data_IF_414261487138
#
_entry.id   IF_414261487138
#
_cell.length_a   1.000
_cell.length_b   1.000
_cell.length_c   1.000
_cell.angle_alpha   90.00
_cell.angle_beta   90.00
_cell.angle_gamma   90.00
#
_symmetry.space_group_name_H-M   'P 1'
#
loop_
_entity.id
_entity.type
_entity.pdbx_description
1 polymer ?
#
# COMPACT_ATOMS: atom_id res chain seq x y z
N UNK A 1 -20.17 39.65 18.02
CA UNK A 1 -19.71 38.54 17.96
C UNK A 1 -18.44 38.06 17.32
N UNK A 2 -17.49 37.68 17.60
CA UNK A 2 -15.99 37.32 16.63
C UNK A 2 -16.33 35.86 16.91
N UNK A 3 -16.47 34.79 16.13
CA UNK A 3 -15.88 33.83 16.01
C UNK A 3 -14.88 33.48 15.00
N UNK A 4 -13.78 33.00 15.84
CA UNK A 4 -12.35 32.54 15.71
C UNK A 4 -12.68 31.42 15.10
N UNK A 5 -12.71 31.58 14.02
CA UNK A 5 -12.73 30.39 13.24
C UNK A 5 -10.80 29.79 13.82
N UNK A 6 -10.99 28.39 14.12
CA UNK A 6 -9.89 27.91 14.38
C UNK A 6 -9.62 26.89 13.50
N UNK A 7 -8.45 26.97 12.17
CA UNK A 7 -7.82 26.70 11.27
C UNK A 7 -7.50 25.16 11.53
N UNK A 8 -9.01 24.16 10.88
CA UNK A 8 -8.31 22.84 11.08
C UNK A 8 -7.66 22.17 9.95
N UNK A 9 -6.15 22.13 10.13
CA UNK A 9 -5.24 21.73 9.54
C UNK A 9 -5.94 20.41 8.47
N UNK A 10 -5.92 20.28 7.44
CA UNK A 10 -6.59 18.94 6.66
C UNK A 10 -5.35 17.74 6.61
N UNK A 11 -4.08 18.00 6.51
CA UNK A 11 -2.88 17.17 6.42
C UNK A 11 -2.74 16.09 7.97
N UNK A 12 -3.61 16.84 8.84
CA UNK A 12 -3.73 15.84 10.46
C UNK A 12 -4.57 14.89 10.16
N UNK A 13 -4.82 13.87 9.34
CA UNK A 13 -5.39 13.50 8.84
C UNK A 13 -4.23 11.81 8.55
N UNK A 14 -3.13 11.77 8.18
CA UNK A 14 -2.05 10.71 8.07
C UNK A 14 -1.05 10.98 9.23
N UNK A 15 -1.54 11.92 10.27
CA UNK A 15 -0.99 12.24 11.61
C UNK A 15 -1.45 11.56 12.54
N UNK A 16 -2.15 10.52 12.17
CA UNK A 16 -3.41 9.45 12.74
C UNK A 16 -2.81 7.98 12.89
N UNK A 17 -1.85 7.84 12.18
CA UNK A 17 -1.33 6.88 11.70
C UNK A 17 -0.08 6.91 12.40
N UNK A 18 0.56 6.73 13.40
CA UNK A 18 1.78 6.90 14.51
C UNK A 18 1.59 5.34 15.12
N UNK A 19 2.19 4.65 13.89
CA UNK A 19 2.78 3.43 13.72
C UNK A 19 4.03 3.24 14.70
N UNK A 20 3.79 3.36 16.30
CA UNK A 20 5.27 3.11 17.22
C UNK A 20 5.01 1.56 17.36
N UNK A 21 6.74 1.48 16.08
CA UNK A 21 7.64 -0.10 15.95
C UNK A 21 8.56 0.53 17.23
N UNK A 22 8.46 0.29 17.94
CA UNK A 22 9.76 -0.26 19.16
C UNK A 22 10.28 -1.73 18.65
N UNK A 23 10.93 -1.48 17.42
CA UNK A 23 11.98 -2.48 17.45
C UNK A 23 12.71 -2.63 18.79
N UNK A 24 12.64 -3.89 19.19
CA UNK A 24 13.46 -4.27 19.94
C UNK A 24 14.60 -5.47 19.37
N UNK A 25 15.99 -4.61 19.00
CA UNK A 25 16.87 -5.12 18.41
C UNK A 25 17.88 -5.79 19.78
N UNK A 26 17.09 -7.13 19.61
CA UNK A 26 17.74 -8.14 20.66
C UNK A 26 18.93 -8.23 19.60
N UNK A 27 20.20 -8.34 19.90
CA UNK A 27 21.57 -8.52 19.59
C UNK A 27 21.75 -9.98 20.25
N UNK A 28 22.12 -10.47 19.53
CA UNK A 28 22.46 -12.13 19.38
C UNK A 28 23.96 -11.70 19.85
N UNK A 29 24.56 -11.93 20.60
CA UNK A 29 25.96 -12.08 21.02
C UNK A 29 26.44 -13.74 20.66
N UNK A 30 27.79 -13.81 19.99
CA UNK A 30 28.21 -14.96 19.42
C UNK A 30 28.55 -15.43 20.65
N UNK A 31 28.81 -17.05 20.91
CA UNK A 31 29.47 -17.68 21.86
C UNK A 31 29.78 -19.02 21.32
N UNK A 32 30.93 -18.82 21.22
CA UNK A 32 32.36 -20.03 20.61
C UNK A 32 32.00 -20.91 21.59
N UNK A 33 31.62 -22.40 21.28
CA UNK A 33 32.47 -23.92 21.63
C UNK A 33 32.48 -24.91 21.19
N UNK A 34 33.79 -25.03 20.98
CA UNK A 34 34.34 -26.17 20.10
C UNK A 34 33.34 -27.50 21.11
N UNK A 35 32.97 -28.94 19.88
CA UNK A 35 33.78 -30.19 20.12
C UNK A 35 32.84 -31.04 19.57
N UNK A 36 33.68 -31.75 18.41
CA UNK A 36 33.89 -33.37 18.20
C UNK A 36 32.84 -34.28 17.97
N UNK A 37 32.93 -35.22 16.73
CA UNK A 37 32.68 -36.48 16.52
C UNK A 37 32.14 -37.62 16.02
N UNK A 38 31.91 -37.61 15.01
CA UNK A 38 32.20 -39.36 14.32
C UNK A 38 30.55 -39.64 13.76
N UNK A 39 30.81 -39.92 12.29
CA UNK A 39 30.53 -41.29 11.92
C UNK A 39 28.66 -41.85 11.87
N UNK A 40 28.26 -42.43 10.99
CA UNK A 40 28.39 -43.34 9.81
C UNK A 40 26.90 -43.77 8.91
N UNK A 41 27.86 -44.07 8.14
CA UNK A 41 26.71 -44.35 6.75
C UNK A 41 25.60 -44.66 6.66
N UNK A 42 25.50 -44.57 5.59
CA UNK A 42 24.42 -44.83 4.14
C UNK A 42 23.89 -46.23 4.23
N UNK A 43 22.59 -46.26 4.09
CA UNK A 43 22.39 -47.03 2.95
C UNK A 43 21.38 -46.40 1.54
N UNK A 44 21.39 -46.58 0.36
CA UNK A 44 20.37 -46.07 -0.35
C UNK A 44 19.11 -47.47 -0.61
N UNK A 45 18.24 -46.63 -1.28
CA UNK A 45 16.94 -47.83 -1.75
C UNK A 45 16.20 -46.74 -2.64
N UNK A 46 16.31 -46.82 -3.82
CA UNK A 46 15.71 -46.47 -5.04
C UNK A 46 13.83 -46.40 -4.42
N UNK A 47 13.52 -45.77 -5.45
CA UNK A 47 11.93 -45.91 -6.36
C UNK A 47 11.40 -44.68 -7.16
N UNK A 48 11.76 -45.09 -8.75
CA UNK A 48 10.88 -44.26 -9.68
C UNK A 48 9.01 -44.10 -9.09
N UNK A 49 8.96 -43.03 -9.28
CA UNK A 49 7.44 -42.61 -10.02
C UNK A 49 7.30 -41.41 -10.98
N UNK A 50 6.74 -41.39 -11.95
CA UNK A 50 7.15 -40.66 -12.79
C UNK A 50 5.48 -40.29 -12.76
N UNK A 51 5.87 -38.62 -12.54
CA UNK A 51 4.03 -37.79 -12.58
C UNK A 51 5.05 -36.45 -12.88
N UNK A 52 4.26 -36.71 -14.83
CA UNK A 52 4.92 -35.74 -15.84
C UNK A 52 3.80 -34.65 -14.50
N UNK A 53 3.83 -33.06 -14.28
CA UNK A 53 3.32 -31.86 -14.40
C UNK A 53 4.30 -30.79 -14.68
N UNK A 54 3.57 -30.26 -16.02
CA UNK A 54 4.14 -29.12 -17.00
C UNK A 54 4.79 -28.26 -16.27
N UNK A 55 6.08 -27.87 -15.27
CA UNK A 55 6.60 -26.81 -14.92
C UNK A 55 6.42 -25.83 -16.56
N UNK A 56 5.97 -24.78 -15.70
CA UNK A 56 5.83 -23.44 -16.75
C UNK A 56 6.81 -23.14 -15.99
N UNK A 57 8.27 -23.04 -16.88
CA UNK A 57 9.37 -22.02 -16.61
C UNK A 57 8.83 -20.78 -16.31
N UNK A 58 9.18 -20.27 -15.23
CA UNK A 58 9.13 -18.34 -14.74
C UNK A 58 10.76 -18.63 -14.64
N UNK A 59 11.27 -17.59 -14.93
CA UNK A 59 12.65 -17.34 -15.53
C UNK A 59 12.66 -16.62 -13.66
N UNK A 60 14.06 -17.41 -13.36
CA UNK A 60 15.14 -17.57 -11.92
C UNK A 60 14.87 -16.31 -11.45
N UNK A 61 14.21 -15.49 -10.74
CA UNK A 61 13.83 -14.70 -9.44
C UNK A 61 14.04 -15.33 -8.05
N UNK A 62 15.00 -15.12 -7.52
CA UNK A 62 15.42 -16.41 -6.29
C UNK A 62 14.77 -16.34 -4.95
N UNK A 63 13.68 -15.60 -5.11
CA UNK A 63 12.35 -15.12 -4.24
C UNK A 63 10.73 -15.96 -4.66
N UNK A 64 10.25 -15.78 -3.30
CA UNK A 64 9.00 -16.91 -3.60
C UNK A 64 7.38 -15.37 -3.98
N UNK A 65 7.51 -15.10 -5.68
CA UNK A 65 6.87 -14.45 -6.14
C UNK A 65 5.04 -14.46 -5.04
N UNK A 66 4.49 -15.52 -5.74
CA UNK A 66 3.44 -15.35 -4.96
C UNK A 66 3.62 -15.10 -3.49
N UNK A 67 4.06 -15.13 -2.13
CA UNK A 67 4.46 -14.94 -1.08
C UNK A 67 4.26 -13.32 -1.10
N UNK A 68 5.49 -13.13 -1.90
CA UNK A 68 6.06 -11.82 -2.07
C UNK A 68 4.43 -10.93 -2.47
N UNK A 69 4.03 -10.94 -3.94
CA UNK A 69 2.63 -10.25 -4.05
C UNK A 69 1.89 -10.43 -2.71
N UNK A 70 1.76 -11.55 -1.81
CA UNK A 70 0.62 -11.34 -1.08
C UNK A 70 1.10 -10.47 -0.09
N UNK A 71 2.31 -10.30 0.79
CA UNK A 71 3.06 -9.32 1.87
C UNK A 71 2.67 -8.36 1.50
N UNK A 72 2.91 -7.83 -0.21
CA UNK A 72 3.03 -6.51 -0.81
C UNK A 72 0.66 -5.89 -0.42
N UNK A 73 0.12 -7.27 -0.15
CA UNK A 73 -1.71 -6.67 -0.26
C UNK A 73 -1.81 -6.76 1.46
N UNK A 74 -0.84 -7.90 1.88
CA UNK A 74 -1.33 -7.37 3.43
C UNK A 74 -0.40 -6.11 4.10
N UNK A 75 0.41 -5.89 3.44
CA UNK A 75 0.56 -4.62 4.03
C UNK A 75 -0.09 -3.15 3.36
N UNK A 76 -0.59 -3.52 2.47
CA UNK A 76 -1.50 -2.38 1.78
C UNK A 76 -3.10 -1.92 2.93
N UNK A 77 -3.40 -3.25 3.51
CA UNK A 77 -4.49 -3.30 4.26
C UNK A 77 -3.87 -3.03 5.78
N UNK A 78 -2.93 -2.74 6.13
CA UNK A 78 -2.56 -2.30 7.37
C UNK A 78 -2.56 -0.74 7.62
N UNK A 79 -2.82 -0.45 6.24
CA UNK A 79 -3.11 1.31 5.88
C UNK A 79 -4.07 2.03 6.43
N UNK A 80 -5.31 1.14 5.85
CA UNK A 80 -6.98 1.27 6.48
C UNK A 80 -6.96 0.65 7.85
N UNK A 81 -6.46 0.32 8.51
CA UNK A 81 -6.74 0.07 9.69
C UNK A 81 -7.03 1.20 10.54
N UNK A 82 -7.88 1.61 11.78
CA UNK A 82 -7.91 2.34 12.47
C UNK A 82 -6.61 2.28 13.74
N UNK A 83 -6.15 1.78 14.14
CA UNK A 83 -4.94 1.67 14.59
C UNK A 83 -4.16 0.14 14.14
N UNK A 84 -3.08 0.67 13.26
CA UNK A 84 -2.13 -1.16 13.00
C UNK A 84 -1.62 -1.41 14.11
N UNK A 85 -1.69 -2.85 13.72
CA UNK A 85 -0.62 -3.68 14.80
C UNK A 85 0.25 -3.60 14.74
N UNK A 86 1.27 -3.12 15.44
CA UNK A 86 2.49 -3.38 15.20
C UNK A 86 2.72 -4.61 15.21
N UNK A 87 3.24 -5.45 15.87
CA UNK A 87 3.63 -7.02 15.62
C UNK A 87 2.93 -7.53 14.63
N UNK A 88 2.01 -7.34 13.65
CA UNK A 88 1.35 -8.06 12.48
C UNK A 88 2.19 -7.53 11.54
N UNK A 89 2.35 -5.45 11.61
CA UNK A 89 3.58 -4.87 10.00
C UNK A 89 4.64 -5.56 10.33
N UNK A 90 5.14 -5.74 11.30
CA UNK A 90 6.57 -6.23 11.86
C UNK A 90 7.02 -7.41 11.02
N UNK A 91 5.07 -8.52 11.25
CA UNK A 91 5.41 -10.10 10.44
C UNK A 91 5.53 -10.11 8.87
N UNK A 92 4.87 -8.91 8.86
CA UNK A 92 4.08 -8.53 7.03
C UNK A 92 5.55 -8.07 6.39
N UNK A 93 6.41 -7.54 7.10
CA UNK A 93 7.52 -6.85 6.69
C UNK A 93 9.08 -8.15 6.91
N UNK A 94 8.95 -9.02 7.41
CA UNK A 94 9.46 -10.15 7.64
C UNK A 94 9.31 -11.04 6.75
N UNK A 95 7.94 -11.12 6.39
CA UNK A 95 7.56 -12.16 5.24
C UNK A 95 7.92 -11.50 4.14
N UNK A 96 7.63 -10.43 3.73
CA UNK A 96 7.92 -9.63 2.58
C UNK A 96 9.31 -9.72 2.75
N UNK A 97 10.62 -9.49 3.36
CA UNK A 97 11.63 -9.67 2.90
C UNK A 97 11.73 -11.30 2.54
N UNK A 98 11.75 -11.66 3.24
CA UNK A 98 11.70 -13.37 3.01
C UNK A 98 11.60 -13.96 1.80
N UNK A 99 10.17 -12.95 1.13
CA UNK A 99 10.07 -13.73 0.35
C UNK A 99 10.46 -12.86 -1.42
N UNK A 100 10.90 -11.67 -0.56
CA UNK A 100 11.84 -10.87 -2.10
C UNK A 100 12.27 -11.39 -3.27
N UNK A 101 12.55 -10.74 -4.50
CA UNK A 101 13.51 -11.37 -5.45
C UNK A 101 14.78 -10.79 -5.18
N UNK A 102 15.52 -11.34 -4.98
CA UNK A 102 16.86 -10.61 -4.89
C UNK A 102 17.16 -9.91 -5.94
N UNK A 103 16.88 -9.02 -6.60
CA UNK A 103 17.18 -7.73 -7.37
C UNK A 103 16.29 -6.87 -6.26
N UNK A 104 15.30 -6.98 -5.33
CA UNK A 104 14.33 -5.75 -5.08
C UNK A 104 14.23 -6.08 -3.57
N UNK A 105 15.38 -7.32 -3.04
CA UNK A 105 15.80 -7.73 -1.37
C UNK A 105 16.26 -5.82 -0.83
N UNK A 106 17.16 -5.31 -1.41
CA UNK A 106 17.51 -3.85 -1.41
C UNK A 106 16.23 -2.87 -1.02
N UNK A 107 15.33 -3.25 -1.96
CA UNK A 107 14.25 -2.07 -2.06
C UNK A 107 13.63 -2.17 -0.33
N UNK A 108 12.97 -3.32 -0.21
CA UNK A 108 12.58 -3.74 0.84
C UNK A 108 12.82 -3.30 2.45
N UNK A 109 13.95 -3.95 1.81
CA UNK A 109 14.74 -3.70 3.59
C UNK A 109 14.96 -1.97 3.62
N UNK A 110 14.84 -1.46 2.48
CA UNK A 110 14.85 0.41 2.47
C UNK A 110 13.78 0.95 2.94
N UNK A 111 12.67 0.06 2.36
CA UNK A 111 10.87 0.40 3.04
C UNK A 111 10.65 0.26 4.08
N UNK A 112 11.11 -0.60 4.63
CA UNK A 112 11.23 -0.91 6.02
C UNK A 112 11.63 -0.26 7.36
N UNK A 113 12.56 0.31 6.65
CA UNK A 113 13.47 1.44 7.31
C UNK A 113 12.77 2.56 7.24
N UNK A 114 12.44 3.11 6.39
CA UNK A 114 11.54 4.90 5.92
C UNK A 114 10.24 4.44 6.64
N UNK A 115 9.81 3.27 6.90
CA UNK A 115 8.29 2.90 7.55
C UNK A 115 8.49 2.73 9.53
N UNK A 116 9.69 1.97 10.02
CA UNK A 116 10.38 2.25 10.76
C UNK A 116 10.60 3.82 11.38
N UNK A 117 11.29 4.47 10.62
CA UNK A 117 11.49 5.94 11.17
C UNK A 117 10.42 6.87 11.07
N UNK A 118 9.59 6.25 10.19
CA UNK A 118 8.29 7.24 10.46
C UNK A 118 7.13 7.10 11.74
N UNK A 119 7.34 5.76 11.90
CA UNK A 119 6.93 5.19 13.54
C UNK A 119 7.76 5.94 14.42
N UNK A 120 8.90 5.94 14.61
CA UNK A 120 9.49 6.13 15.54
C UNK A 120 9.50 8.11 15.81
N UNK A 121 8.95 9.06 14.68
CA UNK A 121 9.07 10.03 14.81
C UNK A 121 7.49 10.66 15.19
N UNK A 122 6.87 9.91 14.52
CA UNK A 122 5.42 10.05 14.76
C UNK A 122 5.04 10.62 12.98
N UNK A 123 6.08 10.94 12.26
CA UNK A 123 5.52 11.49 10.93
C UNK A 123 5.20 10.67 10.37
N UNK A 124 4.98 10.80 8.48
CA UNK A 124 4.30 10.24 7.96
C UNK A 124 5.58 9.69 6.88
N UNK A 125 5.20 8.20 6.80
CA UNK A 125 6.32 7.60 5.90
C UNK A 125 6.68 8.16 4.61
N UNK A 126 5.34 8.45 3.75
CA UNK A 126 5.61 9.73 2.71
C UNK A 126 6.37 10.61 2.10
N UNK A 127 7.00 11.37 3.95
CA UNK A 127 7.56 12.21 3.47
C UNK A 127 8.99 12.11 3.74
N UNK A 128 9.25 10.82 3.49
CA UNK A 128 10.70 10.49 3.50
C UNK A 128 10.73 9.67 2.19
N UNK A 129 11.75 10.58 1.65
CA UNK A 129 12.73 10.37 0.05
C UNK A 129 12.95 9.00 -0.02
N UNK A 130 13.14 8.18 0.88
CA UNK A 130 13.17 6.58 0.79
C UNK A 130 12.47 6.01 0.38
N UNK A 131 11.13 6.63 1.09
CA UNK A 131 9.94 5.41 0.85
C UNK A 131 9.82 5.47 -0.65
N UNK A 132 9.18 6.45 -1.39
CA UNK A 132 8.79 6.49 -2.68
C UNK A 132 9.94 5.93 -3.68
N UNK A 133 11.55 6.20 -3.03
CA UNK A 133 12.76 5.38 -4.12
C UNK A 133 12.48 3.84 -3.79
N UNK A 134 12.25 3.23 -2.97
CA UNK A 134 12.24 1.97 -2.48
C UNK A 134 10.65 1.28 -2.82
N UNK A 135 9.62 2.12 -2.74
CA UNK A 135 8.34 1.53 -3.11
C UNK A 135 7.98 1.47 -4.78
N UNK A 136 8.66 2.15 -5.11
CA UNK A 136 8.23 2.12 -6.98
C UNK A 136 8.80 1.28 -7.51
N UNK A 137 10.15 0.44 -7.73
CA UNK A 137 10.58 -0.70 -8.26
C UNK A 137 9.40 -2.03 -7.59
N UNK A 138 9.08 -1.74 -6.35
CA UNK A 138 8.35 -2.71 -5.76
C UNK A 138 6.66 -2.90 -6.53
N UNK A 139 6.44 -2.08 -6.68
CA UNK A 139 5.25 -1.66 -7.48
C UNK A 139 4.99 -1.89 -8.51
N UNK A 140 6.36 -1.87 -9.81
CA UNK A 140 7.03 -1.78 -11.07
C UNK A 140 6.43 -3.68 -11.44
N UNK A 141 6.88 -4.12 -10.15
CA UNK A 141 7.42 -5.98 -9.98
C UNK A 141 5.98 -6.13 -10.00
N UNK A 142 5.08 -5.48 -9.17
CA UNK A 142 3.57 -6.26 -8.63
C UNK A 142 2.62 -5.87 -9.72
N UNK A 143 2.86 -4.97 -10.40
CA UNK A 143 2.28 -4.69 -11.44
C UNK A 143 2.09 -5.62 -13.25
N UNK A 144 3.55 -5.83 -12.54
CA UNK A 144 4.03 -6.89 -14.01
C UNK A 144 4.22 -8.46 -13.61
N UNK A 145 4.47 -9.09 -12.68
CA UNK A 145 4.68 -10.19 -12.22
C UNK A 145 3.66 -11.13 -11.11
N UNK A 146 2.46 -9.99 -10.51
CA UNK A 146 1.64 -10.46 -9.62
C UNK A 146 0.40 -11.02 -9.67
N UNK A 147 0.19 -10.36 -11.11
CA UNK A 147 -0.73 -11.29 -12.04
C UNK A 147 -2.55 -10.54 -11.56
N UNK A 148 -2.89 -9.74 -10.86
CA UNK A 148 -3.87 -9.06 -10.60
C UNK A 148 -4.67 -8.12 -11.77
N UNK A 149 -5.57 -8.20 -11.89
CA UNK A 149 -6.33 -7.66 -12.81
C UNK A 149 -5.53 -5.74 -12.45
N UNK A 150 -5.82 -5.60 -13.37
CA UNK A 150 -4.99 -4.26 -13.36
C UNK A 150 -6.03 -3.09 -14.07
N UNK A 151 -6.14 -1.39 -13.20
CA UNK A 151 -7.00 -0.72 -13.78
C UNK A 151 -6.13 0.41 -13.82
N UNK A 152 -5.52 0.75 -14.75
CA UNK A 152 -5.06 2.02 -15.42
C UNK A 152 -5.50 3.32 -15.32
N UNK A 153 -5.09 4.02 -13.92
CA UNK A 153 -5.72 5.89 -13.59
C UNK A 153 -4.92 6.29 -14.17
N UNK A 154 -5.23 7.58 -14.85
CA UNK A 154 -4.02 8.71 -14.96
C UNK A 154 -4.89 9.91 -14.26
N UNK A 155 -3.84 10.14 -13.39
CA UNK A 155 -4.31 12.25 -12.71
C UNK A 155 -4.35 13.10 -13.45
N UNK A 156 -4.61 14.03 -13.53
CA UNK A 156 -4.13 14.88 -13.99
C UNK A 156 -5.41 16.06 -13.47
N UNK A 157 -4.98 17.65 -13.44
CA UNK A 157 -5.13 18.95 -12.84
C UNK A 157 -7.06 19.01 -13.01
N UNK A 158 -7.73 18.45 -12.74
CA UNK A 158 -8.12 17.84 -11.65
C UNK A 158 -9.12 16.79 -11.67
N UNK A 159 -8.87 15.83 -12.51
CA UNK A 159 -9.47 14.77 -12.94
C UNK A 159 -8.56 13.43 -12.89
N UNK A 160 -9.86 12.24 -12.49
CA UNK A 160 -8.88 10.74 -12.82
C UNK A 160 -9.43 10.14 -13.96
N UNK A 161 -8.63 10.02 -14.92
CA UNK A 161 -9.11 9.68 -16.34
C UNK A 161 -9.01 7.74 -16.15
N UNK A 162 -9.62 7.11 -16.91
CA UNK A 162 -9.16 5.63 -16.75
C UNK A 162 -10.31 4.78 -15.72
N UNK A 163 -10.68 5.75 -14.56
CA UNK A 163 -11.43 4.71 -13.39
C UNK A 163 -12.91 4.38 -14.16
N UNK A 164 -12.80 2.89 -14.29
CA UNK A 164 -14.50 2.40 -14.69
C UNK A 164 -15.06 2.49 -14.08
N UNK A 165 -16.65 2.51 -14.55
CA UNK A 165 -17.79 2.72 -13.43
C UNK A 165 -17.88 1.25 -12.86
N UNK A 166 -17.24 0.21 -13.53
CA UNK A 166 -17.20 -1.50 -12.38
C UNK A 166 -16.32 -1.76 -12.24
N UNK A 167 -15.61 -2.24 -11.07
CA UNK A 167 -14.34 -3.47 -10.96
C UNK A 167 -14.89 -4.44 -9.89
N UNK A 168 -14.35 -5.41 -10.34
CA UNK A 168 -14.32 -6.86 -9.82
C UNK A 168 -14.25 -7.27 -8.36
N UNK A 169 -14.74 -7.49 -7.85
CA UNK A 169 -14.44 -7.80 -6.29
C UNK A 169 -13.43 -8.99 -5.94
N UNK A 170 -12.52 -8.81 -4.93
CA UNK A 170 -11.19 -9.13 -4.69
C UNK A 170 -10.12 -8.54 -4.92
N UNK A 171 -9.06 -8.82 -4.65
CA UNK A 171 -7.55 -8.23 -4.94
C UNK A 171 -7.32 -7.81 -6.30
N UNK A 172 -6.98 -6.37 -6.61
CA UNK A 172 -7.11 -5.82 -7.80
C UNK A 172 -5.89 -4.49 -7.71
N UNK A 173 -5.55 -3.78 -8.72
CA UNK A 173 -4.10 -3.49 -9.10
C UNK A 173 -4.63 -2.04 -9.51
N UNK A 174 -4.80 -1.04 -8.82
CA UNK A 174 -4.90 0.61 -9.65
C UNK A 174 -3.16 0.74 -10.15
N UNK A 175 -3.02 0.79 -11.31
CA UNK A 175 -1.73 1.66 -11.64
C UNK A 175 -2.05 3.09 -11.77
N UNK A 176 -1.62 3.85 -10.98
CA UNK A 176 -1.80 5.07 -10.79
C UNK A 176 -0.79 6.19 -10.99
N UNK A 177 -0.81 6.88 -12.13
CA UNK A 177 0.00 7.75 -13.08
C UNK A 177 -0.31 8.56 -12.85
N UNK A 178 0.82 9.96 -12.26
CA UNK A 178 0.58 11.19 -12.42
C UNK A 178 0.85 12.17 -13.68
N UNK A 179 0.06 12.34 -14.42
CA UNK A 179 0.31 13.40 -16.05
C UNK A 179 0.39 14.80 -15.80
N UNK A 180 -0.24 14.93 -14.37
CA UNK A 180 0.13 16.61 -14.21
C UNK A 180 0.96 17.04 -13.73
N UNK A 181 1.07 18.45 -13.14
CA UNK A 181 2.26 18.99 -12.93
C UNK A 181 2.55 19.35 -11.61
N UNK A 182 1.05 18.84 -10.26
CA UNK A 182 0.99 19.01 -9.21
C UNK A 182 0.99 17.54 -8.68
N UNK A 183 1.48 17.02 -7.31
CA UNK A 183 1.18 15.79 -6.64
C UNK A 183 0.02 15.59 -6.68
N UNK A 184 -0.52 14.35 -7.05
CA UNK A 184 -1.99 13.30 -6.70
C UNK A 184 -2.04 12.20 -6.09
N UNK A 185 -3.32 12.08 -5.36
CA UNK A 185 -3.33 11.01 -4.77
C UNK A 185 -5.07 10.54 -5.11
N UNK A 186 -4.80 8.87 -5.33
CA UNK A 186 -6.19 8.37 -5.50
C UNK A 186 -6.25 7.59 -4.17
N UNK A 187 -7.03 8.24 -2.87
CA UNK A 187 -7.48 7.87 -1.58
C UNK A 187 -9.32 7.24 -1.97
N UNK A 188 -8.98 5.73 -1.98
CA UNK A 188 -10.37 5.14 -2.17
C UNK A 188 -11.10 4.61 -1.06
N UNK A 189 -12.25 4.92 -0.96
CA UNK A 189 -13.10 4.35 0.34
C UNK A 189 -14.64 3.55 -0.09
N UNK A 190 -15.21 2.49 0.99
CA UNK A 190 -15.99 2.01 0.51
C UNK A 190 -17.33 3.05 1.21
N UNK A 191 -18.50 2.90 0.57
CA UNK A 191 -19.25 3.30 1.11
C UNK A 191 -20.57 2.46 1.78
N UNK A 192 -20.81 2.86 3.34
CA UNK A 192 -21.80 2.73 4.17
C UNK A 192 -22.95 1.47 3.44
N UNK A 193 -23.53 0.70 3.10
CA UNK A 193 -24.74 0.14 3.00
C UNK A 193 -25.77 1.41 3.16
N UNK A 194 -26.49 1.57 1.98
CA UNK A 194 -27.33 2.65 1.89
C UNK A 194 -27.54 3.62 2.19
N UNK A 195 -25.92 4.23 1.71
CA UNK A 195 -25.07 5.61 1.53
C UNK A 195 -25.21 6.21 0.35
N UNK A 196 -26.42 6.78 -0.17
CA UNK A 196 -26.43 7.38 -1.28
C UNK A 196 -26.29 9.07 -1.25
N UNK A 197 -25.87 9.66 -0.21
CA UNK A 197 -25.73 11.28 -0.66
C UNK A 197 -24.43 11.04 -1.49
N UNK A 198 -24.68 11.81 -2.51
CA UNK A 198 -23.45 12.65 -3.37
C UNK A 198 -21.87 12.73 -2.45
N UNK A 199 -21.11 12.62 -3.54
CA UNK A 199 -19.77 13.10 -2.82
C UNK A 199 -19.81 14.50 -2.30
N UNK A 200 -20.19 15.59 -3.02
CA UNK A 200 -19.93 16.92 -2.09
C UNK A 200 -20.45 16.87 -0.38
N UNK A 201 -21.71 15.96 -0.61
CA UNK A 201 -22.56 15.69 0.70
C UNK A 201 -22.25 15.39 1.40
N UNK A 202 -20.97 14.06 1.38
CA UNK A 202 -20.26 13.62 1.80
C UNK A 202 -18.98 14.41 2.64
N UNK A 203 -18.30 15.28 1.25
CA UNK A 203 -17.52 15.62 2.29
C UNK A 203 -17.47 17.28 3.01
N UNK A 204 -18.40 17.21 2.70
CA UNK A 204 -18.90 18.64 3.52
C UNK A 204 -19.40 18.29 4.71
N UNK A 205 -19.25 17.01 5.46
CA UNK A 205 -19.44 16.58 6.82
C UNK A 205 -18.74 16.03 7.49
N UNK A 206 -17.37 17.06 7.57
CA UNK A 206 -16.33 16.20 8.11
C UNK A 206 -16.62 15.22 9.28
N UNK A 207 -17.51 15.67 10.36
CA UNK A 207 -16.94 14.36 11.54
C UNK A 207 -18.50 13.08 11.12
N UNK A 208 -18.89 12.92 10.27
CA UNK A 208 -20.02 12.30 9.99
C UNK A 208 -19.49 11.33 8.65
N UNK A 209 -18.43 11.42 7.77
CA UNK A 209 -17.96 11.41 6.74
C UNK A 209 -17.04 9.75 7.18
N UNK A 210 -16.76 10.29 8.59
CA UNK A 210 -15.78 8.82 8.99
C UNK A 210 -16.98 7.40 9.24
N UNK A 211 -18.11 7.70 9.33
CA UNK A 211 -19.24 6.70 9.83
C UNK A 211 -19.67 6.12 8.87
N UNK A 212 -19.81 6.89 7.29
CA UNK A 212 -20.51 6.88 6.21
C UNK A 212 -19.36 6.06 5.20
N UNK A 213 -18.23 6.15 5.53
CA UNK A 213 -16.46 5.93 4.71
C UNK A 213 -16.22 4.81 5.88
N UNK A 214 -15.68 3.90 4.73
CA UNK A 214 -14.47 2.70 5.44
C UNK A 214 -13.05 3.14 3.91
N UNK A 215 -11.66 3.16 4.80
CA UNK A 215 -10.83 3.62 3.62
C UNK A 215 -10.55 1.89 2.90
N UNK A 216 -10.05 1.83 1.85
CA UNK A 216 -9.93 0.87 0.61
C UNK A 216 -8.85 0.66 0.42
N UNK A 217 -7.84 1.96 0.10
CA UNK A 217 -6.71 1.82 -0.55
C UNK A 217 -6.44 3.01 -0.87
N UNK A 218 -5.00 3.61 -1.45
CA UNK A 218 -4.51 4.34 -1.55
C UNK A 218 -3.25 4.20 -2.23
N UNK A 219 -3.05 5.19 -3.09
CA UNK A 219 -2.01 5.50 -4.07
C UNK A 219 -1.55 7.09 -4.26
N UNK A 220 -0.34 7.30 -4.29
CA UNK A 220 0.10 9.16 -4.27
C UNK A 220 1.69 8.63 -5.31
N UNK A 221 1.27 9.90 -6.39
CA UNK A 221 2.53 9.93 -7.00
C UNK A 221 2.77 11.43 -7.29
N UNK A 222 4.17 12.20 -7.17
CA UNK A 222 4.74 13.06 -7.98
C UNK A 222 4.72 13.49 -9.44
N UNK A 223 4.32 14.37 -10.13
CA UNK A 223 4.33 14.16 -11.64
C UNK A 223 5.01 13.77 -12.57
N UNK A 224 4.68 12.94 -13.06
CA UNK A 224 5.93 11.73 -14.30
C UNK A 224 5.80 10.27 -13.68
N UNK A 225 5.10 10.63 -11.83
CA UNK A 225 5.24 9.02 -11.38
C UNK A 225 4.12 8.03 -12.02
N UNK A 226 4.61 6.90 -11.51
CA UNK A 226 3.70 5.75 -11.40
C UNK A 226 3.71 5.18 -10.17
N UNK A 227 2.71 4.93 -9.47
CA UNK A 227 2.39 4.11 -7.96
C UNK A 227 1.28 3.02 -7.93
N UNK A 228 1.68 1.90 -7.19
CA UNK A 228 0.30 1.17 -7.08
C UNK A 228 -0.39 1.18 -6.31
N UNK A 229 -1.69 0.77 -6.11
CA UNK A 229 -2.69 0.41 -4.93
C UNK A 229 -3.05 -0.82 -5.07
N UNK A 230 -3.01 -1.61 -4.28
CA UNK A 230 -3.39 -3.11 -4.41
C UNK A 230 -4.30 -3.62 -3.32
N UNK A 231 -5.50 -2.92 -3.46
CA UNK A 231 -6.74 -3.31 -2.26
C UNK A 231 -7.64 -4.62 -2.51
N UNK A 232 -7.93 -5.18 -1.37
CA UNK A 232 -8.79 -6.43 -1.68
C UNK A 232 -9.94 -5.85 -1.83
N UNK A 233 -10.47 -5.77 -2.55
CA UNK A 233 -12.26 -4.58 -2.62
C UNK A 233 -13.25 -5.86 -2.45
N UNK A 234 -14.32 -5.12 -1.61
CA UNK A 234 -15.66 -6.86 -1.37
C UNK A 234 -16.55 -5.44 -2.44
N UNK A 235 -17.80 -6.33 -2.83
CA UNK A 235 -18.95 -5.94 -3.26
C UNK A 235 -19.64 -4.30 -2.79
N UNK A 236 -20.02 -3.07 -3.48
CA UNK A 236 -20.75 -2.56 -2.65
C UNK A 236 -20.19 -1.03 -3.88
N UNK A 237 -20.69 0.35 -3.39
CA UNK A 237 -20.33 1.73 -3.83
C UNK A 237 -18.98 2.57 -3.46
N UNK A 238 -18.29 2.83 -4.13
CA UNK A 238 -17.15 3.39 -3.87
C UNK A 238 -16.63 4.93 -4.35
N UNK A 239 -16.16 5.38 -3.74
CA UNK A 239 -15.39 6.83 -4.10
C UNK A 239 -13.85 6.70 -4.58
N UNK A 240 -13.74 7.67 -5.35
CA UNK A 240 -11.95 8.02 -4.97
C UNK A 240 -12.06 9.28 -4.88
N UNK A 241 -10.90 9.90 -4.19
CA UNK A 241 -10.75 11.28 -3.61
C UNK A 241 -9.20 12.23 -3.81
N UNK A 242 -8.94 13.42 -4.32
CA UNK A 242 -7.80 13.67 -4.04
C UNK A 242 -7.95 14.98 -2.61
N UNK A 243 -7.60 15.00 -2.00
CA UNK A 243 -7.07 15.40 -0.57
C UNK A 243 -6.20 16.61 -0.32
N UNK A 244 -5.42 16.51 -1.71
CA UNK A 244 -3.87 17.35 -1.39
C UNK A 244 -4.33 18.90 -2.28
N UNK A 245 -4.03 19.98 -1.36
CA UNK A 245 -4.14 20.62 -1.63
C UNK A 245 -3.69 21.87 -2.73
N UNK A 246 -4.66 22.41 -3.38
CA UNK A 246 -3.95 23.30 -5.07
C UNK A 246 -2.68 23.86 -4.78
N UNK A 247 -1.90 23.64 -6.16
CA UNK A 247 -0.67 24.65 -5.75
C UNK A 247 0.61 24.07 -4.85
N UNK A 248 0.21 23.02 -4.54
CA UNK A 248 1.00 22.13 -2.96
C UNK A 248 1.36 23.51 -1.93
N UNK A 249 0.29 24.14 -1.78
CA UNK A 249 -0.03 25.67 -0.38
C UNK A 249 -0.57 25.24 0.45
N UNK A 250 0.04 24.95 1.35
CA UNK A 250 -0.93 24.93 3.00
C UNK A 250 -2.12 25.61 3.35
N UNK A 251 -3.11 25.23 3.49
CA UNK A 251 -4.31 25.98 3.03
C UNK A 251 -5.09 26.51 2.20
N UNK A 252 -4.92 26.10 1.07
CA UNK A 252 -5.41 26.06 -0.51
C UNK A 252 -6.50 25.33 -0.52
N UNK A 253 -7.42 25.27 -1.30
CA UNK A 253 -8.56 24.41 -1.90
C UNK A 253 -8.24 22.78 -1.61
N UNK A 254 -8.60 22.20 -1.52
CA UNK A 254 -8.16 20.55 -2.05
C UNK A 254 -8.90 20.10 -2.88
N UNK A 255 -7.84 19.56 -4.11
CA UNK A 255 -8.45 19.43 -5.32
C UNK A 255 -9.75 18.84 -5.45
N UNK A 256 -10.12 18.07 -4.64
CA UNK A 256 -11.20 17.26 -4.47
C UNK A 256 -12.38 18.29 -5.30
N UNK A 257 -12.32 19.76 -4.14
CA UNK A 257 -13.03 20.93 -4.47
C UNK A 257 -13.17 21.46 -5.68
N UNK A 258 -12.54 20.97 -6.67
CA UNK A 258 -11.67 21.43 -8.20
C UNK A 258 -12.90 20.60 -8.88
N UNK A 259 -13.13 18.96 -8.21
CA UNK A 259 -13.91 18.20 -8.91
C UNK A 259 -13.23 16.71 -8.85
N UNK A 260 -11.90 16.75 -8.47
CA UNK A 260 -10.77 15.32 -8.61
C UNK A 260 -11.74 14.62 -7.49
N UNK A 261 -12.40 13.79 -7.99
CA UNK A 261 -13.56 12.87 -7.07
C UNK A 261 -13.85 11.57 -8.68
N UNK A 262 -13.49 10.70 -8.14
CA UNK A 262 -14.65 9.45 -8.74
C UNK A 262 -15.54 8.55 -8.00
N UNK A 263 -16.23 7.81 -8.70
CA UNK A 263 -17.54 6.92 -8.44
C UNK A 263 -17.31 5.64 -9.29
N UNK A 264 -16.87 4.88 -8.25
CA UNK A 264 -17.40 2.73 -9.06
C UNK A 264 -18.20 2.01 -8.22
N UNK A 265 -18.80 1.41 -8.74
CA UNK A 265 -19.60 -0.11 -7.82
C UNK A 265 -18.52 -1.31 -8.25
N UNK A 266 -18.01 -1.84 -6.90
CA UNK A 266 -17.47 -3.04 -6.89
C UNK A 266 -18.82 -4.06 -6.93
N UNK A 267 -17.93 -5.59 -7.84
CA UNK A 267 -19.31 -6.37 -8.51
C UNK A 267 -19.04 -7.94 -8.45
#
# INVERSE_FOLDING_TARGET
VTITQRSRNPQRWWSGLAVVVALSLVGAACGDDDDDAATDEAPAADSADDGDTADAAGSGSGGDTAAFCQARVDLEAQFGAEAPDVAAVTGILEDFQAAAPVDLAGNVTGLSEALATAAESGGDPAEDPGFDANLAPIDEFVLAECGYETIDVTASEYTFEGMPATVPAGTVAFSFTNGGSEPHELIMFKRADGEDRSIDELLALPEEVFSALSFAGAAQADPGKTTASIPTLEPGKYIGVCFLPTGGTEGSPPHFMEGMTAEFEVV
#
